data_IF_556234690357
#
_entry.id   IF_556234690357
#
_cell.length_a   1.000
_cell.length_b   1.000
_cell.length_c   1.000
_cell.angle_alpha   90.00
_cell.angle_beta   90.00
_cell.angle_gamma   90.00
#
_symmetry.space_group_name_H-M   'P 1'
#
loop_
_entity.id
_entity.type
_entity.pdbx_description
1 polymer ?
#
# COMPACT_ATOMS: atom_id res chain seq x y z
N UNK A 1 14.28 48.54 32.32
CA UNK A 1 13.30 48.71 30.84
C UNK A 1 12.01 47.75 30.72
N UNK A 2 10.97 48.34 31.22
CA UNK A 2 9.52 47.19 30.98
C UNK A 2 9.21 47.49 29.30
N UNK A 3 9.26 46.27 28.88
CA UNK A 3 8.69 46.13 27.30
C UNK A 3 7.40 45.96 27.45
N UNK A 4 6.82 47.11 26.85
CA UNK A 4 5.34 47.00 26.23
C UNK A 4 5.20 46.12 25.37
N UNK A 5 4.22 45.03 26.12
CA UNK A 5 3.77 43.96 25.19
C UNK A 5 2.52 44.20 24.65
N UNK A 6 2.38 44.42 23.12
CA UNK A 6 1.35 44.93 22.80
C UNK A 6 0.47 43.51 22.56
N UNK A 7 -0.64 44.11 23.03
CA UNK A 7 -1.88 43.33 23.31
C UNK A 7 -2.55 42.90 22.17
N UNK A 8 -2.04 43.05 21.37
CA UNK A 8 -2.53 42.02 19.68
C UNK A 8 -1.50 41.31 19.24
N UNK A 9 -0.13 40.74 19.84
CA UNK A 9 0.52 40.03 20.35
C UNK A 9 -0.19 38.30 20.67
N UNK A 10 0.14 37.44 19.48
CA UNK A 10 -0.42 36.13 20.52
C UNK A 10 0.10 35.69 21.68
N UNK A 11 -0.16 35.72 22.51
CA UNK A 11 -0.02 35.34 23.97
C UNK A 11 1.33 34.33 23.91
N UNK A 12 2.15 34.49 24.38
CA UNK A 12 3.81 34.10 23.98
C UNK A 12 3.54 32.86 24.95
N UNK A 13 3.95 31.45 24.33
CA UNK A 13 3.36 30.35 24.65
C UNK A 13 5.08 30.28 25.75
N UNK A 14 4.68 29.42 26.64
CA UNK A 14 5.60 28.89 27.47
C UNK A 14 6.87 28.11 27.35
N UNK A 15 7.36 28.07 27.34
CA UNK A 15 8.86 26.78 27.14
C UNK A 15 8.21 25.31 27.33
N UNK A 16 7.77 25.43 28.27
CA UNK A 16 7.11 23.96 28.60
C UNK A 16 6.33 23.65 28.15
N UNK A 17 5.07 24.68 27.20
CA UNK A 17 3.88 24.65 26.35
C UNK A 17 4.51 23.73 25.03
N UNK A 18 5.81 24.57 24.83
CA UNK A 18 6.50 24.21 23.19
C UNK A 18 7.57 23.34 23.72
N UNK A 19 7.90 22.66 24.27
CA UNK A 19 8.30 21.17 24.69
C UNK A 19 7.51 19.99 24.60
N UNK A 20 6.74 20.50 25.75
CA UNK A 20 5.24 19.53 25.72
C UNK A 20 4.55 19.31 24.79
N UNK A 21 4.15 20.10 23.57
CA UNK A 21 3.88 19.63 22.15
C UNK A 21 4.99 19.21 20.93
N UNK A 22 6.25 19.78 21.38
CA UNK A 22 6.97 19.00 20.65
C UNK A 22 7.23 17.54 21.05
N UNK A 23 7.47 17.14 22.31
CA UNK A 23 7.65 15.71 22.60
C UNK A 23 6.06 14.85 22.11
N UNK A 24 5.12 15.81 22.33
CA UNK A 24 3.64 15.19 21.82
C UNK A 24 3.93 14.58 20.36
N UNK A 25 4.08 16.38 19.21
CA UNK A 25 4.28 15.66 17.85
C UNK A 25 5.62 14.75 17.44
N UNK A 26 6.63 14.50 18.32
CA UNK A 26 7.61 13.00 18.55
C UNK A 26 6.64 11.70 18.35
N UNK A 27 5.85 12.07 19.74
CA UNK A 27 5.14 10.48 20.24
C UNK A 27 4.49 10.18 19.02
N UNK A 28 3.67 11.32 18.49
CA UNK A 28 2.23 10.95 17.43
C UNK A 28 3.11 10.71 16.11
N UNK A 29 4.26 10.52 15.85
CA UNK A 29 4.95 10.65 14.69
C UNK A 29 5.10 9.14 14.29
N UNK A 30 4.73 8.72 13.03
CA UNK A 30 4.51 7.39 12.76
C UNK A 30 5.77 6.60 12.91
N UNK A 31 6.37 5.36 13.95
CA UNK A 31 7.73 5.05 13.76
C UNK A 31 7.88 4.85 12.52
N UNK A 32 9.39 4.17 11.98
CA UNK A 32 10.26 4.19 10.74
C UNK A 32 9.61 2.99 10.95
N UNK A 33 10.03 1.85 11.51
CA UNK A 33 9.67 0.65 11.30
C UNK A 33 7.94 0.28 11.13
N UNK A 34 7.32 1.18 11.63
CA UNK A 34 5.81 1.01 10.79
C UNK A 34 5.67 1.49 9.27
N UNK A 35 6.56 2.55 9.09
CA UNK A 35 6.48 2.92 7.66
C UNK A 35 6.95 1.78 6.73
N UNK A 36 7.89 1.48 7.30
CA UNK A 36 8.51 -0.12 6.00
C UNK A 36 7.66 -1.43 6.49
N UNK A 37 6.77 -1.77 7.52
CA UNK A 37 5.77 -2.62 7.25
C UNK A 37 4.67 -2.02 6.22
N UNK A 38 4.42 -1.03 7.01
CA UNK A 38 3.34 -0.65 5.59
C UNK A 38 3.66 -0.61 4.11
N UNK A 39 4.99 -0.04 3.96
CA UNK A 39 5.43 -0.27 2.84
C UNK A 39 5.60 -1.81 1.91
N UNK A 40 5.91 -2.78 2.86
CA UNK A 40 5.93 -4.26 2.63
C UNK A 40 4.92 -4.97 2.52
N UNK A 41 3.73 -4.30 2.65
CA UNK A 41 2.16 -4.95 2.75
C UNK A 41 1.65 -4.79 0.91
N UNK A 42 2.35 -3.67 0.33
CA UNK A 42 1.68 -3.19 -0.55
C UNK A 42 2.84 -4.27 -2.01
N UNK A 43 3.06 -5.27 -1.29
CA UNK A 43 4.68 -5.84 -2.29
C UNK A 43 3.43 -6.90 -2.63
N UNK A 44 2.59 -7.18 -1.92
CA UNK A 44 1.77 -8.54 -1.89
C UNK A 44 0.71 -8.28 -3.69
N UNK A 45 0.12 -6.91 -3.47
CA UNK A 45 -0.97 -7.04 -4.77
C UNK A 45 0.50 -6.59 -6.00
N UNK A 46 1.32 -6.31 -5.52
CA UNK A 46 2.64 -6.16 -6.72
C UNK A 46 2.69 -7.41 -7.09
N UNK A 47 3.17 -8.63 -6.44
CA UNK A 47 3.47 -9.71 -6.68
C UNK A 47 2.33 -10.28 -7.73
N UNK A 48 1.20 -10.21 -7.39
CA UNK A 48 0.15 -10.41 -8.61
C UNK A 48 -0.14 -9.74 -9.66
N UNK A 49 0.28 -8.97 -9.57
CA UNK A 49 0.52 -8.01 -11.05
C UNK A 49 1.08 -8.18 -11.69
N UNK A 50 2.50 -8.98 -11.52
CA UNK A 50 3.91 -9.30 -12.29
C UNK A 50 3.23 -10.21 -13.71
N UNK A 51 2.26 -11.01 -13.35
CA UNK A 51 2.03 -12.19 -14.61
C UNK A 51 1.63 -11.38 -16.07
N UNK A 52 0.73 -10.32 -15.45
CA UNK A 52 0.29 -9.43 -16.76
C UNK A 52 1.16 -8.42 -17.34
N UNK A 53 2.38 -8.31 -16.50
CA UNK A 53 3.42 -7.15 -17.25
C UNK A 53 4.79 -8.39 -18.43
N UNK A 54 4.55 -9.63 -18.57
CA UNK A 54 5.22 -10.37 -19.19
C UNK A 54 5.50 -9.31 -20.41
N UNK A 55 4.30 -8.89 -21.16
CA UNK A 55 4.78 -8.48 -22.01
C UNK A 55 5.51 -6.96 -22.19
N UNK A 56 5.14 -5.90 -20.86
CA UNK A 56 5.79 -4.54 -20.96
C UNK A 56 7.44 -5.12 -20.61
N UNK A 57 7.44 -6.33 -19.52
CA UNK A 57 9.03 -6.05 -19.10
C UNK A 57 10.14 -7.08 -20.45
N UNK A 58 9.16 -7.73 -21.48
CA UNK A 58 9.94 -8.05 -22.59
C UNK A 58 10.57 -6.64 -23.41
N UNK A 59 9.68 -5.48 -23.50
CA UNK A 59 9.81 -4.85 -24.47
C UNK A 59 10.72 -3.70 -23.25
N UNK A 60 10.57 -3.54 -22.26
CA UNK A 60 11.19 -2.79 -21.07
C UNK A 60 12.12 -3.46 -19.84
N UNK A 61 13.52 -3.81 -20.42
CA UNK A 61 14.38 -5.39 -18.94
C UNK A 61 14.39 -4.13 -18.23
N UNK A 62 14.51 -3.31 -17.74
CA UNK A 62 14.76 -2.58 -16.82
C UNK A 62 13.61 -2.52 -15.74
N UNK A 63 12.18 -3.26 -16.34
CA UNK A 63 11.21 -3.33 -15.33
C UNK A 63 11.00 -4.87 -14.52
N UNK A 64 12.48 -5.52 -14.90
CA UNK A 64 12.18 -7.05 -14.27
C UNK A 64 13.01 -6.78 -12.97
N UNK A 65 13.59 -5.61 -12.86
CA UNK A 65 14.28 -4.92 -11.30
C UNK A 65 13.40 -4.92 -10.30
N UNK A 66 11.82 -4.08 -10.61
CA UNK A 66 10.43 -4.19 -10.05
C UNK A 66 9.94 -5.19 -9.17
N UNK A 67 10.11 -6.59 -10.10
CA UNK A 67 10.00 -8.06 -9.60
C UNK A 67 10.71 -8.64 -8.52
N UNK A 68 12.17 -8.18 -8.20
CA UNK A 68 13.34 -8.30 -6.96
C UNK A 68 12.15 -8.51 -5.90
N UNK A 69 11.43 -7.43 -5.60
CA UNK A 69 11.27 -7.02 -4.04
C UNK A 69 9.76 -8.19 -3.94
N UNK A 70 9.05 -8.77 -4.78
CA UNK A 70 8.00 -9.47 -5.02
C UNK A 70 9.02 -10.77 -5.09
N UNK A 71 10.04 -11.21 -5.14
CA UNK A 71 10.61 -12.74 -5.28
C UNK A 71 9.90 -13.70 -3.85
N UNK A 72 10.35 -13.48 -3.00
CA UNK A 72 10.21 -14.32 -2.36
C UNK A 72 8.62 -14.34 -1.74
N UNK A 73 7.59 -13.68 -1.93
CA UNK A 73 6.21 -13.70 -1.84
C UNK A 73 6.09 -14.46 -3.13
N UNK A 74 6.61 -14.61 -3.85
CA UNK A 74 5.81 -15.30 -5.58
C UNK A 74 6.20 -16.63 -5.27
N UNK A 75 7.82 -16.74 -4.87
CA UNK A 75 7.95 -17.91 -4.26
C UNK A 75 7.85 -18.98 -3.48
N UNK A 76 6.93 -18.32 -2.38
CA UNK A 76 5.98 -18.75 -1.22
C UNK A 76 4.62 -19.08 -1.80
N UNK A 77 3.82 -18.40 -2.91
CA UNK A 77 2.82 -18.31 -3.12
C UNK A 77 2.51 -19.71 -4.08
N UNK A 78 4.08 -20.17 -5.12
CA UNK A 78 4.19 -21.28 -5.89
C UNK A 78 4.59 -22.22 -5.54
N UNK A 79 5.15 -22.18 -4.10
CA UNK A 79 5.47 -23.27 -3.49
C UNK A 79 4.11 -24.15 -2.70
N UNK A 80 2.70 -23.05 -2.44
CA UNK A 80 1.86 -24.30 -1.87
C UNK A 80 0.76 -23.87 -2.85
N UNK A 81 -0.69 -24.66 -2.50
CA UNK A 81 -1.46 -24.67 -3.64
C UNK A 81 -1.91 -23.92 -2.83
N UNK A 82 -2.83 -22.63 -3.43
CA UNK A 82 -3.56 -21.49 -3.15
C UNK A 82 -2.29 -20.81 -2.43
N UNK A 83 -1.70 -20.21 -2.66
CA UNK A 83 -0.89 -19.79 -2.26
C UNK A 83 -0.99 -18.11 -1.59
N UNK A 84 -1.40 -17.64 -2.70
CA UNK A 84 -1.35 -16.14 -2.64
C UNK A 84 -2.98 -15.72 -1.74
N UNK A 85 -4.23 -16.48 -1.78
CA UNK A 85 -5.00 -16.68 -0.57
C UNK A 85 -5.06 -17.11 0.71
N UNK A 86 -3.50 -17.80 0.68
CA UNK A 86 -3.54 -18.26 2.30
C UNK A 86 -3.03 -16.86 2.74
N UNK A 87 -1.78 -16.49 2.06
CA UNK A 87 -1.10 -15.28 2.14
C UNK A 87 -2.62 -14.31 2.59
N UNK A 88 -2.79 -13.73 1.86
CA UNK A 88 -3.86 -12.90 2.27
C UNK A 88 -5.13 -12.80 3.44
N UNK A 89 -5.57 -14.44 3.91
CA UNK A 89 -6.22 -14.65 4.74
C UNK A 89 -4.88 -14.54 6.16
N UNK A 90 -3.79 -14.89 6.02
CA UNK A 90 -2.39 -14.69 7.01
C UNK A 90 -2.28 -13.28 7.27
N UNK A 91 -2.25 -12.37 6.12
CA UNK A 91 -2.23 -11.27 7.02
C UNK A 91 -3.45 -10.49 7.50
N UNK A 92 -4.66 -10.91 6.71
CA UNK A 92 -6.19 -10.43 7.27
C UNK A 92 -6.38 -10.81 8.41
N UNK A 93 -6.08 -11.97 9.35
CA UNK A 93 -5.99 -12.57 10.37
C UNK A 93 -5.33 -12.08 11.38
N UNK A 94 -3.61 -12.30 11.07
CA UNK A 94 -2.70 -11.28 11.87
C UNK A 94 -2.29 -10.09 12.30
N UNK A 95 -2.96 -9.71 10.72
CA UNK A 95 -2.75 -8.17 10.88
C UNK A 95 -4.11 -7.50 11.36
N UNK A 96 -4.73 -7.56 10.19
CA UNK A 96 -6.22 -6.83 10.48
C UNK A 96 -6.63 -6.94 11.19
N UNK A 97 -7.10 -8.04 11.96
CA UNK A 97 -8.02 -8.65 12.91
C UNK A 97 -7.48 -8.32 14.30
N UNK A 98 -5.80 -8.58 14.08
CA UNK A 98 -5.49 -8.29 15.61
C UNK A 98 -5.02 -6.76 16.60
N UNK A 99 -6.32 -6.43 17.54
CA UNK A 99 -5.96 -5.38 17.77
C UNK A 99 -4.94 -5.09 19.02
N UNK A 100 -3.72 -5.67 18.74
CA UNK A 100 -2.31 -5.34 19.45
C UNK A 100 -1.56 -4.74 18.14
N UNK A 101 -2.31 -4.65 16.70
CA UNK A 101 -1.41 -4.00 15.49
C UNK A 101 -1.80 -2.71 15.51
N UNK A 102 -1.22 -1.36 15.60
CA UNK A 102 -1.32 -0.08 15.63
C UNK A 102 -2.26 0.05 13.87
N UNK A 103 -3.00 1.02 14.07
CA UNK A 103 -4.09 1.72 13.28
C UNK A 103 -3.48 1.60 11.88
N UNK A 104 -2.02 2.31 11.79
CA UNK A 104 -1.79 2.85 10.30
C UNK A 104 -1.49 1.07 9.71
N UNK A 105 -0.49 0.39 10.72
CA UNK A 105 -0.80 -0.99 9.92
C UNK A 105 -1.56 -1.75 9.56
N UNK A 106 -2.71 -1.79 10.14
CA UNK A 106 -3.81 -2.37 9.64
C UNK A 106 -5.01 -1.37 8.80
N UNK A 107 -4.43 -0.61 8.50
CA UNK A 107 -5.42 0.33 7.52
C UNK A 107 -4.61 0.18 6.56
N UNK A 108 -2.65 0.37 6.31
CA UNK A 108 -2.13 -0.17 4.85
C UNK A 108 -2.53 -1.62 4.11
N UNK A 109 -2.25 -2.43 5.40
CA UNK A 109 -2.28 -3.85 5.29
C UNK A 109 -4.03 -4.27 4.71
N UNK A 110 -5.23 -3.45 5.11
CA UNK A 110 -7.01 -3.65 4.52
C UNK A 110 -6.70 -2.96 3.24
N UNK A 111 -6.17 -1.83 2.90
CA UNK A 111 -5.83 -1.68 1.88
C UNK A 111 -5.51 -1.96 0.78
N UNK A 112 -4.01 -2.72 1.05
CA UNK A 112 -3.24 -3.42 -0.17
C UNK A 112 -4.32 -4.90 -0.44
N UNK A 113 -4.66 -5.47 0.26
CA UNK A 113 -5.55 -6.88 0.50
C UNK A 113 -6.67 -6.52 -0.40
N UNK A 114 -7.57 -5.19 -0.27
CA UNK A 114 -8.55 -4.59 -1.67
C UNK A 114 -8.20 -5.08 -2.88
N UNK A 115 -6.91 -4.18 -2.95
CA UNK A 115 -6.20 -4.07 -4.36
C UNK A 115 -6.04 -5.24 -4.90
N UNK A 116 -5.13 -6.10 -3.77
CA UNK A 116 -4.96 -7.40 -4.05
C UNK A 116 -5.92 -8.57 -4.48
N UNK A 117 -7.56 -8.16 -4.17
CA UNK A 117 -8.76 -8.97 -4.36
C UNK A 117 -9.18 -8.51 -5.66
N UNK A 118 -8.74 -7.16 -6.06
CA UNK A 118 -9.45 -6.36 -7.55
C UNK A 118 -7.94 -7.34 -8.19
N UNK A 119 -6.89 -7.39 -8.22
CA UNK A 119 -5.72 -7.73 -9.24
C UNK A 119 -6.01 -9.05 -9.24
N UNK A 120 -6.44 -10.04 -8.39
CA UNK A 120 -6.23 -11.20 -8.44
C UNK A 120 -7.85 -11.72 -9.21
N UNK A 121 -9.17 -11.31 -9.50
CA UNK A 121 -10.05 -11.38 -9.60
C UNK A 121 -10.24 -10.73 -11.23
N UNK A 122 -9.38 -9.75 -11.60
CA UNK A 122 -8.72 -9.51 -12.73
C UNK A 122 -7.90 -10.41 -13.45
N UNK A 123 -7.04 -11.36 -12.71
CA UNK A 123 -6.25 -12.36 -13.28
C UNK A 123 -7.41 -13.68 -13.62
N UNK A 124 -8.05 -13.89 -12.76
CA UNK A 124 -8.71 -14.64 -13.33
C UNK A 124 -10.15 -14.92 -14.72
N UNK A 125 -10.28 -12.85 -14.54
CA UNK A 125 -11.03 -12.67 -15.56
C UNK A 125 -10.50 -12.76 -17.07
N UNK A 126 -8.91 -12.57 -16.83
CA UNK A 126 -8.57 -12.35 -17.96
C UNK A 126 -7.97 -13.69 -18.36
N UNK A 127 -7.59 -14.90 -17.51
CA UNK A 127 -7.52 -16.36 -17.83
C UNK A 127 -8.70 -16.92 -18.59
N UNK A 128 -9.93 -16.92 -17.59
CA UNK A 128 -11.08 -17.52 -17.79
C UNK A 128 -11.82 -17.03 -19.07
N UNK A 129 -11.88 -15.66 -18.95
CA UNK A 129 -13.03 -14.75 -20.23
C UNK A 129 -12.25 -14.31 -21.21
N UNK A 130 -11.21 -13.30 -21.30
CA UNK A 130 -9.97 -12.74 -22.00
C UNK A 130 -9.73 -13.60 -22.92
N UNK A 131 -8.55 -14.30 -22.40
CA UNK A 131 -7.48 -15.38 -23.03
C UNK A 131 -8.66 -16.37 -24.02
N UNK A 132 -9.58 -17.02 -24.03
CA UNK A 132 -10.06 -17.19 -25.65
C UNK A 132 -11.34 -16.82 -26.40
N UNK A 133 -11.59 -16.03 -25.76
CA UNK A 133 -12.25 -14.73 -26.94
C UNK A 133 -11.24 -13.35 -27.38
N UNK A 134 -10.03 -12.99 -26.91
CA UNK A 134 -9.75 -12.20 -27.34
C UNK A 134 -8.26 -12.26 -28.29
N UNK A 135 -8.10 -11.53 -29.02
CA UNK A 135 -6.63 -11.08 -30.03
C UNK A 135 -5.82 -10.70 -29.23
N UNK A 136 -4.48 -11.14 -29.88
CA UNK A 136 -3.14 -10.70 -29.10
C UNK A 136 -3.26 -9.61 -28.73
N UNK A 137 -3.32 -8.48 -29.14
CA UNK A 137 -2.96 -7.25 -28.86
C UNK A 137 -3.93 -6.51 -28.12
N UNK A 138 -5.57 -6.78 -28.11
CA UNK A 138 -6.13 -6.41 -27.52
C UNK A 138 -6.00 -6.69 -25.64
N UNK A 139 -5.68 -8.06 -25.95
CA UNK A 139 -4.91 -8.93 -24.48
C UNK A 139 -3.96 -7.98 -24.03
N UNK A 140 -2.61 -7.90 -24.83
CA UNK A 140 -1.45 -7.43 -24.87
C UNK A 140 -1.91 -5.38 -24.15
N UNK A 141 -2.88 -4.83 -25.11
CA UNK A 141 -2.89 -4.09 -24.24
C UNK A 141 -3.54 -3.79 -22.85
N UNK A 142 -4.10 -4.20 -22.68
CA UNK A 142 -5.32 -4.49 -21.25
C UNK A 142 -4.39 -5.20 -20.31
N UNK A 143 -3.52 -5.83 -20.64
CA UNK A 143 -2.64 -6.48 -19.48
C UNK A 143 -1.31 -5.14 -19.01
N UNK A 144 -1.09 -4.73 -20.23
CA UNK A 144 0.21 -3.60 -19.82
C UNK A 144 -0.36 -2.68 -19.24
N UNK A 145 -1.72 -2.28 -19.02
CA UNK A 145 -2.93 -1.45 -18.14
C UNK A 145 -2.95 -1.44 -17.29
N UNK A 146 -3.32 -2.84 -16.64
CA UNK A 146 -3.28 -3.19 -15.65
C UNK A 146 -2.00 -3.21 -14.42
N UNK A 147 -0.62 -3.47 -15.10
CA UNK A 147 0.02 -3.54 -14.58
C UNK A 147 0.83 -2.41 -13.86
N UNK A 148 0.39 -1.16 -15.31
CA UNK A 148 0.98 0.36 -15.17
C UNK A 148 0.06 1.07 -13.97
N UNK A 149 -1.50 0.10 -13.87
CA UNK A 149 -2.05 0.92 -12.90
C UNK A 149 -1.42 0.70 -11.55
N UNK A 150 -1.58 -0.78 -11.44
CA UNK A 150 -1.33 -1.54 -10.29
C UNK A 150 0.34 -0.71 -9.65
N UNK A 151 0.81 -0.74 -10.77
CA UNK A 151 2.52 0.14 -10.27
C UNK A 151 2.15 1.48 -9.96
N UNK A 152 1.19 2.24 -10.35
CA UNK A 152 1.15 3.65 -10.10
C UNK A 152 0.53 3.50 -8.60
N UNK A 153 -0.82 2.58 -8.59
CA UNK A 153 -0.99 2.93 -7.11
C UNK A 153 -0.29 2.28 -6.04
N UNK A 154 0.92 1.19 -6.07
CA UNK A 154 1.66 1.34 -5.34
C UNK A 154 3.01 1.82 -5.02
N UNK A 155 2.88 3.17 -6.36
CA UNK A 155 4.42 4.09 -5.95
C UNK A 155 3.73 4.92 -4.97
N UNK A 156 2.31 4.99 -5.30
CA UNK A 156 1.65 6.34 -4.55
C UNK A 156 1.82 5.49 -3.23
N UNK A 157 0.96 4.43 -2.78
CA UNK A 157 1.30 4.48 -1.60
C UNK A 157 2.65 3.92 -0.91
N UNK A 158 4.22 3.70 -1.52
CA UNK A 158 4.76 3.77 -1.15
C UNK A 158 5.45 4.70 -0.67
N UNK A 159 5.33 6.49 -2.04
CA UNK A 159 5.34 7.91 -1.02
C UNK A 159 4.50 8.24 -0.05
N UNK A 160 3.40 7.63 0.34
CA UNK A 160 2.62 8.53 1.11
C UNK A 160 3.23 7.68 2.45
N UNK A 161 3.52 6.47 3.09
CA UNK A 161 3.75 5.36 3.73
C UNK A 161 5.31 6.62 4.30
N UNK A 162 6.10 6.99 3.50
CA UNK A 162 7.76 7.58 3.78
C UNK A 162 7.13 8.45 4.35
N UNK A 163 6.13 8.97 3.57
CA UNK A 163 6.22 10.39 4.27
C UNK A 163 5.55 10.24 5.70
N UNK A 164 5.00 9.17 6.15
CA UNK A 164 4.52 9.07 7.76
C UNK A 164 2.87 9.23 7.38
N UNK A 165 2.19 9.18 6.00
CA UNK A 165 0.58 9.65 6.04
C UNK A 165 -0.13 8.79 5.46
N UNK A 166 -1.36 8.17 5.34
CA UNK A 166 -2.30 7.01 5.22
C UNK A 166 -2.05 7.28 3.93
N UNK A 167 -1.90 5.95 2.46
CA UNK A 167 -2.45 6.59 1.53
C UNK A 167 -3.80 6.56 1.24
N UNK A 168 -4.08 7.77 0.49
CA UNK A 168 -5.62 7.66 0.39
C UNK A 168 -5.89 7.07 -1.03
N UNK A 169 -6.39 6.35 -1.17
CA UNK A 169 -6.83 5.79 -2.64
C UNK A 169 -8.37 6.34 -2.64
N UNK A 170 -8.32 7.04 -3.60
CA UNK A 170 -10.35 7.81 -3.89
C UNK A 170 -10.90 6.19 -3.22
N UNK A 171 -12.01 6.46 -3.13
CA UNK A 171 -12.64 4.87 -2.87
C UNK A 171 -12.63 3.80 -1.94
N UNK A 172 -11.82 3.60 -2.10
CA UNK A 172 -11.04 2.43 -1.29
C UNK A 172 -10.52 2.57 0.16
N UNK A 173 -9.52 4.03 1.26
CA UNK A 173 -9.47 4.38 1.45
C UNK A 173 -10.87 4.83 2.52
N UNK A 174 -12.12 5.10 1.92
CA UNK A 174 -12.69 4.94 2.46
C UNK A 174 -13.94 3.54 3.27
N UNK A 175 -13.67 2.62 2.07
CA UNK A 175 -13.99 1.47 2.65
C UNK A 175 -13.02 0.86 3.82
N UNK A 176 -11.90 0.94 3.33
CA UNK A 176 -11.35 0.70 5.12
C UNK A 176 -11.03 0.85 6.14
N UNK A 177 -11.64 2.23 6.08
CA UNK A 177 -11.56 3.18 7.32
C UNK A 177 -12.87 2.66 7.88
N UNK A 178 -14.36 2.42 6.73
CA UNK A 178 -15.45 1.63 7.54
C UNK A 178 -15.46 0.63 7.95
N UNK A 179 -14.43 -0.55 7.52
CA UNK A 179 -14.06 -1.95 7.79
C UNK A 179 -13.35 -1.70 9.64
N UNK A 180 -12.45 -0.87 9.81
CA UNK A 180 -12.01 -0.61 10.89
C UNK A 180 -12.29 0.02 12.17
N UNK A 181 -13.68 0.38 12.15
CA UNK A 181 -14.63 1.61 12.84
C UNK A 181 -15.91 0.33 13.18
#
# INVERSE_FOLDING_TARGET
MRIRLNPNDPPTESNDTLYARATIEAAMAIPVWQRFLGLLVYVLPWSDAIPFGSHLMGQFPWMQWLTLPALPLVLLERGIPFGNLLVFFLLFLAVVRNPNVPYFLRFNTLQALLVDIIVVLLGYAFAILLQPLSSGLMLRTLSSTVVVAVLAVVLFALIECIRGREPDLPGLSQAVRMQLY
#
